data_IF_105935767211
#
_entry.id   IF_105935767211
#
_cell.length_a   1.000
_cell.length_b   1.000
_cell.length_c   1.000
_cell.angle_alpha   90.00
_cell.angle_beta   90.00
_cell.angle_gamma   90.00
#
_symmetry.space_group_name_H-M   'P 1'
#
loop_
_entity.id
_entity.type
_entity.pdbx_description
1 polymer ?
#
# COMPACT_ATOMS: atom_id res chain seq x y z
N UNK A 1 0.52 6.54 -17.50
CA UNK A 1 0.94 5.32 -16.73
C UNK A 1 2.48 6.01 -16.56
N UNK A 2 2.83 5.33 -14.87
CA UNK A 2 3.78 5.26 -14.62
C UNK A 2 5.22 4.76 -15.24
N UNK A 3 6.28 5.37 -14.85
CA UNK A 3 7.41 4.12 -15.65
C UNK A 3 7.76 3.58 -14.50
N UNK A 4 8.95 3.23 -14.38
CA UNK A 4 9.76 2.28 -13.08
C UNK A 4 9.09 3.00 -11.88
N UNK A 5 8.30 1.93 -10.98
CA UNK A 5 7.47 2.40 -9.58
C UNK A 5 6.81 1.22 -9.24
N UNK A 6 6.20 1.66 -8.22
CA UNK A 6 5.29 1.56 -7.07
C UNK A 6 3.49 1.97 -7.50
N UNK A 7 2.79 0.59 -7.69
CA UNK A 7 1.56 0.51 -7.89
C UNK A 7 1.17 0.11 -6.36
N UNK A 8 0.49 1.26 -5.61
CA UNK A 8 0.05 1.40 -3.91
C UNK A 8 -1.45 1.01 -3.74
N UNK A 9 -2.09 -0.14 -3.89
CA UNK A 9 -3.19 -0.07 -3.39
C UNK A 9 -3.43 0.07 -2.06
N UNK A 10 -4.30 1.03 -1.47
CA UNK A 10 -3.96 2.09 -0.10
C UNK A 10 -4.82 1.60 0.55
N UNK A 11 -5.41 0.77 1.48
CA UNK A 11 -6.63 0.64 2.61
C UNK A 11 -6.26 1.26 3.76
N UNK A 12 -7.23 2.29 4.21
CA UNK A 12 -7.36 2.37 5.33
C UNK A 12 -8.71 1.74 6.39
N UNK A 13 -7.91 1.89 7.75
CA UNK A 13 -8.92 1.47 8.72
C UNK A 13 -9.66 1.96 9.44
N UNK A 14 -11.15 1.76 9.75
CA UNK A 14 -11.63 2.86 10.84
C UNK A 14 -10.90 2.88 12.25
N UNK A 15 -9.61 2.76 12.57
CA UNK A 15 -9.11 2.78 13.72
C UNK A 15 -7.47 3.05 13.10
N UNK A 16 -7.23 3.57 11.90
CA UNK A 16 -6.06 3.91 11.98
C UNK A 16 -5.54 5.57 12.16
N UNK A 17 -4.69 5.90 12.71
CA UNK A 17 -4.09 6.68 12.73
C UNK A 17 -2.52 7.67 11.70
N UNK A 18 -2.77 9.27 12.01
CA UNK A 18 -1.37 9.39 11.48
C UNK A 18 0.12 9.00 11.09
N UNK A 19 0.04 8.48 12.86
CA UNK A 19 0.93 7.36 12.95
C UNK A 19 0.98 6.23 12.16
N UNK A 20 0.10 5.40 11.67
CA UNK A 20 0.03 4.59 11.04
C UNK A 20 0.43 5.14 9.34
N UNK A 21 -0.25 5.91 8.97
CA UNK A 21 0.10 6.57 7.60
C UNK A 21 1.77 6.43 7.31
N UNK A 22 2.53 7.34 8.55
CA UNK A 22 3.56 7.62 8.14
C UNK A 22 4.57 6.42 8.91
N UNK A 23 3.74 5.26 9.18
CA UNK A 23 4.66 4.19 9.18
C UNK A 23 4.39 3.53 8.08
N UNK A 24 3.47 3.44 7.53
CA UNK A 24 3.40 2.97 6.05
C UNK A 24 4.41 3.45 4.59
N UNK A 25 3.90 5.12 4.59
CA UNK A 25 4.91 5.83 3.82
C UNK A 25 6.28 5.13 3.82
N UNK A 26 6.78 5.62 5.39
CA UNK A 26 8.19 5.07 5.51
C UNK A 26 8.55 3.63 5.11
N UNK A 27 8.03 2.36 5.38
CA UNK A 27 8.03 1.31 5.23
C UNK A 27 8.26 0.97 3.58
N UNK A 28 6.81 1.31 2.63
CA UNK A 28 6.79 1.74 1.62
C UNK A 28 8.14 1.88 0.92
N UNK A 29 8.57 2.81 1.17
CA UNK A 29 9.75 3.85 0.15
C UNK A 29 11.12 3.26 0.76
N UNK A 30 11.23 2.35 2.05
CA UNK A 30 12.53 1.80 2.79
C UNK A 30 12.52 0.70 1.89
N UNK A 31 11.37 -0.11 1.40
CA UNK A 31 11.49 -1.76 1.05
C UNK A 31 12.23 -2.32 -0.43
N UNK A 32 13.10 -2.95 -0.04
CA UNK A 32 14.88 -3.40 -0.85
C UNK A 32 14.01 -3.92 -1.96
N UNK A 33 12.86 -4.08 -3.20
CA UNK A 33 12.54 -4.89 -3.57
C UNK A 33 12.85 -4.74 -5.59
N UNK A 34 13.59 -3.61 -5.72
CA UNK A 34 13.80 -3.07 -6.90
C UNK A 34 15.16 -4.32 -6.96
N UNK A 35 15.62 -4.28 -8.11
CA UNK A 35 16.60 -5.60 -8.38
C UNK A 35 18.00 -4.49 -9.09
N UNK A 36 19.20 -4.94 -8.28
CA UNK A 36 20.10 -4.38 -8.41
C UNK A 36 20.95 -5.04 -10.11
N UNK A 37 22.30 -4.99 -10.56
CA UNK A 37 23.02 -5.19 -11.88
C UNK A 37 23.11 -6.98 -11.71
N UNK A 38 23.11 -7.45 -10.49
CA UNK A 38 23.03 -9.01 -10.25
C UNK A 38 21.70 -9.22 -9.90
N UNK A 39 20.90 -8.70 -10.50
CA UNK A 39 19.22 -9.10 -10.02
C UNK A 39 18.80 -9.33 -8.80
N UNK A 40 19.55 -9.40 -8.18
CA UNK A 40 19.03 -9.03 -6.70
C UNK A 40 19.04 -7.90 -5.84
N UNK A 41 17.35 -8.17 -5.18
CA UNK A 41 16.50 -6.93 -4.54
C UNK A 41 17.37 -6.28 -3.09
N UNK A 42 17.96 -5.50 -3.61
CA UNK A 42 18.82 -4.45 -3.17
C UNK A 42 18.34 -3.05 -2.97
N UNK A 43 18.23 -2.60 -3.77
CA UNK A 43 17.15 -1.35 -3.93
C UNK A 43 15.81 -1.09 -3.72
N UNK A 44 15.70 0.08 -2.67
CA UNK A 44 14.36 0.53 -2.69
C UNK A 44 13.97 1.65 -3.42
N UNK A 45 12.19 1.92 -3.60
CA UNK A 45 11.73 2.81 -4.37
C UNK A 45 12.74 4.59 -4.11
N UNK A 46 13.39 4.92 -3.35
CA UNK A 46 14.61 6.08 -2.61
C UNK A 46 15.68 5.82 -3.39
N UNK A 47 16.12 4.62 -3.45
CA UNK A 47 17.36 4.42 -3.99
C UNK A 47 17.56 4.54 -5.35
N UNK A 48 16.44 4.13 -6.21
CA UNK A 48 15.96 4.28 -7.46
C UNK A 48 15.12 5.69 -8.13
N UNK A 49 14.99 6.20 -7.15
CA UNK A 49 14.11 7.54 -7.08
C UNK A 49 12.56 7.26 -8.06
N UNK A 50 11.94 5.91 -7.75
CA UNK A 50 10.60 5.43 -8.29
C UNK A 50 9.40 6.50 -8.16
N UNK A 51 8.70 6.40 -9.29
CA UNK A 51 7.38 6.64 -9.65
C UNK A 51 6.71 6.06 -8.22
N UNK A 52 5.75 6.89 -8.04
CA UNK A 52 4.62 5.93 -7.26
C UNK A 52 2.90 6.33 -7.70
N UNK A 53 2.33 5.03 -7.95
CA UNK A 53 0.87 5.30 -8.15
C UNK A 53 -0.13 5.24 -6.87
N UNK A 54 -0.63 5.79 -5.84
CA UNK A 54 -1.11 4.97 -4.79
C UNK A 54 -2.74 5.13 -5.43
N UNK A 55 -3.48 4.49 -5.24
CA UNK A 55 -4.91 3.46 -5.38
C UNK A 55 -5.26 3.87 -4.25
N UNK A 56 -6.66 4.41 -3.58
CA UNK A 56 -7.43 4.03 -2.48
C UNK A 56 -8.37 2.84 -2.76
N UNK A 57 -8.25 1.85 -1.94
CA UNK A 57 -8.27 0.14 -2.13
C UNK A 57 -9.03 0.16 -0.71
N UNK A 58 -10.48 0.26 -0.31
CA UNK A 58 -11.01 -0.05 0.90
C UNK A 58 -11.39 -1.64 0.92
N UNK A 59 -11.48 -2.38 -0.63
CA UNK A 59 -11.29 -3.57 -0.46
C UNK A 59 -10.37 -4.71 0.72
N UNK A 60 -9.26 -3.97 0.97
CA UNK A 60 -8.07 -4.54 1.44
C UNK A 60 -8.19 -5.04 2.50
N UNK A 61 -9.64 -4.83 3.18
CA UNK A 61 -10.08 -4.71 4.38
C UNK A 61 -11.39 -5.42 4.33
N UNK A 62 -11.68 -6.50 3.47
CA UNK A 62 -12.66 -7.45 2.96
C UNK A 62 -12.59 -8.41 3.86
N UNK A 63 -13.63 -8.65 4.74
CA UNK A 63 -13.69 -10.34 5.40
C UNK A 63 -14.62 -11.17 4.45
N UNK A 64 -14.02 -11.68 4.04
CA UNK A 64 -14.61 -12.98 3.31
C UNK A 64 -14.57 -14.67 4.03
N UNK A 65 -14.48 -14.62 4.85
CA UNK A 65 -14.66 -15.54 5.71
C UNK A 65 -15.91 -16.63 5.52
N UNK A 66 -17.02 -15.91 5.65
CA UNK A 66 -18.33 -16.42 5.67
C UNK A 66 -19.23 -15.85 4.06
N UNK A 67 -20.00 -17.16 3.82
CA UNK A 67 -20.78 -17.16 2.42
C UNK A 67 -19.53 -16.79 0.93
N UNK A 68 -20.92 -15.77 0.54
CA UNK A 68 -20.03 -15.20 -1.11
C UNK A 68 -20.05 -14.04 -0.99
N UNK A 69 -20.42 -13.14 0.09
CA UNK A 69 -20.64 -11.69 -0.53
C UNK A 69 -19.35 -11.06 0.88
N UNK A 70 -18.58 -10.51 0.42
CA UNK A 70 -17.77 -10.02 1.13
C UNK A 70 -18.79 -8.49 2.02
N UNK A 71 -18.35 -8.07 3.54
CA UNK A 71 -18.05 -7.35 4.08
C UNK A 71 -17.27 -6.79 4.36
N UNK A 72 -17.42 -6.04 4.91
CA UNK A 72 -15.66 -4.42 4.64
C UNK A 72 -16.19 -3.19 6.03
N UNK A 73 -16.62 -4.28 7.11
CA UNK A 73 -16.99 -2.92 8.54
C UNK A 73 -15.54 -2.95 9.07
N UNK A 74 -14.74 -3.34 8.86
CA UNK A 74 -13.01 -2.70 9.01
C UNK A 74 -12.47 -1.89 8.40
N UNK A 75 -13.13 -1.14 7.32
CA UNK A 75 -12.25 -0.30 6.27
C UNK A 75 -12.66 1.37 6.89
N UNK A 76 -12.09 2.15 6.70
CA UNK A 76 -12.87 3.64 7.20
C UNK A 76 -13.95 3.71 6.22
N UNK A 77 -14.66 4.54 6.79
CA UNK A 77 -15.74 5.30 6.37
C UNK A 77 -15.13 6.03 4.92
N UNK A 78 -15.73 6.46 3.97
CA UNK A 78 -15.46 7.36 2.98
C UNK A 78 -15.69 8.84 3.19
N UNK A 79 -16.20 9.40 4.10
CA UNK A 79 -15.78 10.61 4.70
C UNK A 79 -14.46 10.82 5.31
N UNK A 80 -13.86 9.83 6.08
CA UNK A 80 -12.45 9.83 7.07
C UNK A 80 -11.43 9.08 6.12
N UNK A 81 -11.59 8.70 5.03
CA UNK A 81 -10.45 7.71 4.46
C UNK A 81 -10.27 8.57 2.80
#
# INVERSE_FOLDING_TARGET
MISVGLLIFLGVSQNDNEGDAKYLADKILSLRIFPDTENKFNYSAIDIGAELLVVSQFTLYANTRRGRRPDFISAAKPEIG
#
